data_IF_904982767194
#
_entry.id   IF_904982767194
#
_cell.length_a   1.000
_cell.length_b   1.000
_cell.length_c   1.000
_cell.angle_alpha   90.00
_cell.angle_beta   90.00
_cell.angle_gamma   90.00
#
_symmetry.space_group_name_H-M   'P 1'
#
loop_
_entity.id
_entity.type
_entity.pdbx_description
1 polymer ?
#
# COMPACT_ATOMS: atom_id res chain seq x y z
N UNK A 1 -1.47 8.08 3.41
CA UNK A 1 -2.51 7.43 4.06
C UNK A 1 -2.11 5.89 3.80
N UNK A 2 -2.40 5.49 2.19
CA UNK A 2 -2.18 3.79 2.40
C UNK A 2 -1.30 3.56 2.40
N UNK A 3 0.48 3.83 2.21
CA UNK A 3 1.64 3.02 2.79
C UNK A 3 1.56 2.83 4.36
N UNK A 4 0.53 4.03 5.02
CA UNK A 4 0.87 3.71 6.84
C UNK A 4 -0.06 2.52 6.83
N UNK A 5 -0.96 2.29 6.18
CA UNK A 5 -2.02 0.68 6.31
C UNK A 5 -1.28 -0.36 5.76
N UNK A 6 -0.46 -0.21 4.75
CA UNK A 6 -0.42 -1.55 3.91
C UNK A 6 1.20 -2.02 5.00
N UNK A 7 1.45 -0.78 5.52
CA UNK A 7 3.10 -1.56 6.12
C UNK A 7 2.60 -1.90 8.33
N UNK A 8 1.32 -1.02 8.36
CA UNK A 8 1.48 -1.14 9.97
C UNK A 8 -0.01 -1.38 9.97
N UNK A 9 -0.96 -2.21 9.13
CA UNK A 9 -2.05 -2.46 9.60
C UNK A 9 -2.40 -4.22 9.61
N UNK A 10 -3.52 -4.14 10.76
CA UNK A 10 -4.64 -3.51 10.77
C UNK A 10 -4.05 -1.86 11.35
N UNK A 11 -4.88 -1.25 11.62
CA UNK A 11 -4.22 0.44 11.97
C UNK A 11 -5.77 1.05 12.03
N UNK A 12 -6.05 1.70 13.31
CA UNK A 12 -7.08 2.55 13.71
C UNK A 12 -6.90 3.91 13.61
N UNK A 13 -7.60 5.14 12.94
CA UNK A 13 -7.65 6.12 12.84
C UNK A 13 -6.42 7.06 14.01
N UNK A 14 -7.06 6.84 15.65
CA UNK A 14 -6.19 7.32 16.45
C UNK A 14 -4.67 7.21 16.31
N UNK A 15 -4.62 5.90 15.76
CA UNK A 15 -2.84 5.54 15.81
C UNK A 15 -2.14 6.08 14.25
N UNK A 16 -3.22 5.89 13.39
CA UNK A 16 -2.81 6.59 12.02
C UNK A 16 -2.13 8.06 12.41
N UNK A 17 -3.25 8.34 12.97
CA UNK A 17 -2.95 10.08 13.66
C UNK A 17 -1.84 10.43 14.19
N UNK A 18 -1.48 9.64 15.10
CA UNK A 18 -0.10 9.88 15.73
C UNK A 18 1.03 9.31 14.86
N UNK A 19 1.38 8.50 13.72
CA UNK A 19 2.34 7.76 13.40
C UNK A 19 2.40 8.84 12.02
N UNK A 20 1.43 9.69 11.67
CA UNK A 20 1.65 10.14 10.51
C UNK A 20 1.46 12.10 10.87
N UNK A 21 1.15 12.47 11.93
CA UNK A 21 0.73 13.24 12.60
C UNK A 21 0.11 14.57 11.79
N UNK A 22 -1.41 13.80 10.81
CA UNK A 22 -2.04 14.13 10.48
C UNK A 22 -3.58 14.58 11.40
N UNK A 23 -4.68 15.25 11.27
CA UNK A 23 -5.17 15.44 12.34
C UNK A 23 -6.31 14.06 12.00
N UNK A 24 -6.97 13.77 13.36
CA UNK A 24 -7.87 12.52 12.81
C UNK A 24 -9.28 12.64 11.65
N UNK A 25 -9.40 13.77 11.69
CA UNK A 25 -10.98 13.89 10.82
C UNK A 25 -10.04 13.55 9.39
N UNK A 26 -8.73 14.35 9.01
CA UNK A 26 -8.29 14.11 7.82
C UNK A 26 -7.67 12.61 7.71
N UNK A 27 -7.26 12.09 8.63
CA UNK A 27 -6.95 10.99 8.45
C UNK A 27 -8.49 9.54 8.21
N UNK A 28 -9.22 9.97 9.09
CA UNK A 28 -10.46 9.37 8.74
C UNK A 28 -11.26 9.87 7.07
N UNK A 29 -10.70 11.00 6.58
CA UNK A 29 -11.87 10.97 5.14
C UNK A 29 -10.44 10.24 4.01
N UNK A 30 -9.08 10.46 4.50
CA UNK A 30 -8.42 9.64 3.68
C UNK A 30 -8.55 8.37 3.52
N UNK A 31 -9.07 7.58 4.46
CA UNK A 31 -9.44 6.07 4.48
C UNK A 31 -10.81 6.20 4.38
N UNK A 32 -11.67 6.79 4.12
CA UNK A 32 -13.31 6.92 3.57
C UNK A 32 -12.71 6.98 1.99
N UNK A 33 -11.70 7.64 1.29
CA UNK A 33 -11.85 7.54 -0.03
C UNK A 33 -10.91 6.55 -0.07
N UNK A 34 -9.99 5.95 0.27
CA UNK A 34 -9.39 4.66 0.00
C UNK A 34 -10.38 3.02 -0.16
N UNK A 35 -11.36 3.41 1.15
CA UNK A 35 -12.40 1.92 1.32
C UNK A 35 -13.22 2.44 0.12
N UNK A 36 -13.87 3.71 -0.46
CA UNK A 36 -14.63 3.86 -1.30
C UNK A 36 -14.15 3.13 -2.81
N UNK A 37 -12.62 3.17 -2.95
CA UNK A 37 -11.48 2.71 -3.92
C UNK A 37 -11.26 1.18 -4.40
N UNK A 38 -12.11 0.59 -2.77
CA UNK A 38 -11.60 -0.73 -2.91
C UNK A 38 -10.25 -1.06 -2.33
N UNK A 39 -9.89 -0.36 -2.11
CA UNK A 39 -7.56 -0.31 -1.56
C UNK A 39 -7.76 -0.85 -0.02
N UNK A 40 -8.83 -0.35 0.56
CA UNK A 40 -8.67 -0.59 2.15
C UNK A 40 -9.81 -1.55 2.42
N UNK A 41 -9.90 -1.81 3.39
CA UNK A 41 -11.44 -2.84 4.32
C UNK A 41 -11.48 -2.53 5.84
N UNK A 42 -12.39 -2.60 6.27
CA UNK A 42 -12.76 -1.94 8.08
C UNK A 42 -12.34 -3.52 8.38
N UNK A 43 -11.70 -3.64 9.96
CA UNK A 43 -11.65 -4.51 10.48
C UNK A 43 -11.90 -4.48 11.80
N UNK A 44 -11.72 -5.42 12.49
CA UNK A 44 -12.58 -5.06 14.01
C UNK A 44 -10.89 -4.47 14.81
N UNK A 45 -9.64 -4.58 14.34
CA UNK A 45 -8.30 -3.97 14.68
C UNK A 45 -8.01 -2.75 13.88
N UNK A 46 -8.97 -1.92 13.15
CA UNK A 46 -8.53 -1.16 12.44
C UNK A 46 -8.93 -1.22 10.63
N UNK A 47 -8.14 -0.38 9.82
CA UNK A 47 -8.20 -0.45 8.47
C UNK A 47 -7.17 -1.37 8.11
N UNK A 48 -7.39 -2.72 6.77
CA UNK A 48 -6.56 -3.01 6.39
C UNK A 48 -6.27 -3.31 4.74
N UNK A 49 -5.21 -3.53 3.90
CA UNK A 49 -5.39 -3.45 2.52
C UNK A 49 -6.32 -4.64 2.16
N UNK A 50 -7.09 -4.32 0.97
CA UNK A 50 -7.79 -5.72 0.31
C UNK A 50 -6.90 -6.51 -0.23
N UNK A 51 -7.01 -7.71 0.16
CA UNK A 51 -6.59 -8.63 -0.90
C UNK A 51 -5.98 -9.08 -2.64
N UNK A 52 -7.47 -8.17 -2.88
CA UNK A 52 -7.21 -7.96 -4.67
C UNK A 52 -6.36 -6.68 -4.84
N UNK A 53 -5.99 -5.95 -3.73
CA UNK A 53 -5.36 -4.55 -4.17
C UNK A 53 -3.51 -5.17 -3.91
N UNK A 54 -3.54 -6.25 -2.57
CA UNK A 54 -2.30 -6.97 -2.49
C UNK A 54 -2.08 -7.14 -3.88
N UNK A 55 -2.73 -8.68 -4.61
CA UNK A 55 -2.58 -9.08 -5.69
C UNK A 55 -2.13 -8.34 -6.62
N UNK A 56 -2.77 -7.00 -6.97
CA UNK A 56 -2.50 -5.98 -8.20
C UNK A 56 -1.01 -5.67 -7.86
N UNK A 57 -0.53 -5.32 -6.56
CA UNK A 57 1.06 -4.82 -6.02
C UNK A 57 1.89 -6.05 -6.42
N UNK A 58 1.32 -6.66 -6.13
CA UNK A 58 2.37 -8.37 -6.55
C UNK A 58 2.63 -8.69 -7.61
N UNK A 59 1.39 -8.59 -8.91
CA UNK A 59 1.56 -8.42 -10.17
C UNK A 59 2.96 -7.30 -10.94
N UNK A 60 2.27 -6.38 -10.09
CA UNK A 60 3.00 -4.90 -10.46
C UNK A 60 4.76 -4.94 -9.95
N UNK A 61 5.33 -5.67 -9.01
CA UNK A 61 6.72 -5.74 -8.21
C UNK A 61 6.69 -6.74 -9.27
N UNK A 62 6.43 -8.17 -9.67
CA UNK A 62 7.28 -9.05 -10.74
C UNK A 62 7.27 -8.26 -12.22
N UNK A 63 6.60 -7.45 -12.15
CA UNK A 63 6.32 -7.04 -13.58
C UNK A 63 7.95 -6.08 -13.89
N UNK A 64 8.06 -5.32 -12.15
CA UNK A 64 9.00 -4.75 -12.39
C UNK A 64 10.42 -5.42 -12.10
N UNK A 65 10.37 -6.54 -11.66
CA UNK A 65 11.66 -7.30 -11.62
C UNK A 65 11.99 -7.61 -12.65
N UNK A 66 10.91 -8.25 -13.33
CA UNK A 66 11.48 -8.60 -14.67
C UNK A 66 11.87 -7.70 -15.09
N UNK A 67 11.68 -6.54 -15.22
CA UNK A 67 12.41 -5.44 -16.37
C UNK A 67 13.50 -5.17 -15.95
N UNK A 68 13.92 -5.42 -14.30
CA UNK A 68 15.12 -5.08 -13.81
C UNK A 68 16.22 -6.00 -14.25
N UNK A 69 15.64 -7.42 -14.55
CA UNK A 69 16.04 -8.81 -14.83
C UNK A 69 17.07 -8.93 -16.09
N UNK A 70 15.92 -8.49 -17.00
CA UNK A 70 16.11 -8.10 -18.54
C UNK A 70 17.23 -6.91 -18.54
N UNK A 71 17.19 -5.76 -18.03
CA UNK A 71 18.13 -4.78 -18.10
C UNK A 71 19.75 -5.26 -17.32
N UNK A 72 19.43 -6.23 -16.87
CA UNK A 72 20.56 -6.38 -15.73
C UNK A 72 21.40 -7.66 -16.89
N UNK A 73 20.86 -8.35 -17.66
CA UNK A 73 21.12 -8.92 -18.78
C UNK A 73 21.81 -8.05 -20.15
N UNK A 74 20.79 -7.11 -20.43
CA UNK A 74 21.67 -6.50 -21.57
C UNK A 74 22.71 -6.20 -21.30
N UNK A 75 23.42 -5.72 -20.00
CA UNK A 75 24.41 -4.95 -19.09
C UNK A 75 25.52 -5.89 -19.11
N UNK A 76 24.86 -7.04 -18.84
CA UNK A 76 26.11 -8.24 -18.87
C UNK A 76 26.37 -8.70 -20.63
N UNK A 77 25.56 -8.70 -21.55
CA UNK A 77 26.09 -8.85 -22.40
C UNK A 77 26.54 -7.92 -23.51
N UNK A 78 26.67 -6.90 -22.65
CA UNK A 78 27.73 -5.61 -23.50
C UNK A 78 29.01 -5.44 -22.68
N UNK A 79 29.20 -6.06 -21.80
CA UNK A 79 30.70 -5.97 -20.31
C UNK A 79 31.21 -7.15 -21.32
#
# INVERSE_FOLDING_TARGET
MLNAVAHNGPIGIIRLSEITGYPQHMVRYSLHVLEQKNIIKPSTKGAIVTDKFKEAIETLKKALTNINSDIEDIISELS
#
